data_IF_449275503601
#
_entry.id   IF_449275503601
#
_cell.length_a   1.000
_cell.length_b   1.000
_cell.length_c   1.000
_cell.angle_alpha   90.00
_cell.angle_beta   90.00
_cell.angle_gamma   90.00
#
_symmetry.space_group_name_H-M   'P 1'
#
loop_
_entity.id
_entity.type
_entity.pdbx_description
1 polymer ?
#
# COMPACT_ATOMS: atom_id res chain seq x y z
N UNK A 1 -0.63 10.27 50.34
CA UNK A 1 -0.47 10.17 48.96
C UNK A 1 -1.76 9.46 48.12
N UNK A 2 -2.92 10.59 47.57
CA UNK A 2 -4.23 9.80 46.96
C UNK A 2 -5.17 11.27 46.92
N UNK A 3 -4.12 11.66 45.45
CA UNK A 3 -4.76 12.36 44.49
C UNK A 3 -4.95 12.93 42.87
N UNK A 4 -4.29 11.35 42.44
CA UNK A 4 -4.22 11.28 41.22
C UNK A 4 -5.19 10.37 40.62
N UNK A 5 -6.50 10.43 41.37
CA UNK A 5 -7.14 9.02 40.79
C UNK A 5 -8.61 10.04 40.31
N UNK A 6 -8.83 11.49 40.63
CA UNK A 6 -9.74 12.26 39.78
C UNK A 6 -9.64 13.13 39.02
N UNK A 7 -8.10 13.52 38.47
CA UNK A 7 -7.83 14.24 37.18
C UNK A 7 -7.74 13.77 35.59
N UNK A 8 -7.77 12.25 35.71
CA UNK A 8 -8.10 11.50 34.59
C UNK A 8 -8.68 11.14 33.21
N UNK A 9 -9.51 11.25 34.29
CA UNK A 9 -10.83 11.28 32.72
C UNK A 9 -10.58 12.24 31.47
N UNK A 10 -10.47 13.23 31.97
CA UNK A 10 -10.64 14.20 30.38
C UNK A 10 -9.21 13.98 29.73
N UNK A 11 -7.93 13.62 30.08
CA UNK A 11 -6.50 13.32 30.02
C UNK A 11 -6.64 11.92 28.93
N UNK A 12 -7.27 10.94 29.40
CA UNK A 12 -7.40 9.88 29.24
C UNK A 12 -8.62 10.01 27.65
N UNK A 13 -9.44 10.54 27.69
CA UNK A 13 -9.83 11.15 26.70
C UNK A 13 -9.57 11.66 25.52
N UNK A 14 -8.73 12.55 25.63
CA UNK A 14 -8.25 13.84 25.08
C UNK A 14 -6.60 12.81 24.19
N UNK A 15 -6.07 11.79 25.21
CA UNK A 15 -4.98 10.75 24.47
C UNK A 15 -5.84 9.54 23.55
N UNK A 16 -6.84 9.11 23.84
CA UNK A 16 -8.05 8.47 23.06
C UNK A 16 -8.36 8.78 21.87
N UNK A 17 -8.34 10.12 21.65
CA UNK A 17 -8.82 10.66 20.54
C UNK A 17 -7.72 10.65 19.68
N UNK A 18 -6.47 11.18 19.95
CA UNK A 18 -5.09 11.52 19.60
C UNK A 18 -5.12 9.68 18.82
N UNK A 19 -4.83 8.99 19.29
CA UNK A 19 -4.60 7.53 19.05
C UNK A 19 -5.90 7.23 17.92
N UNK A 20 -7.18 7.22 18.28
CA UNK A 20 -7.71 6.91 17.23
C UNK A 20 -7.56 8.11 15.94
N UNK A 21 -7.49 9.46 15.65
CA UNK A 21 -7.02 10.15 14.62
C UNK A 21 -5.77 9.71 14.18
N UNK A 22 -4.55 9.14 14.59
CA UNK A 22 -3.65 8.70 14.37
C UNK A 22 -3.65 7.22 13.93
N UNK A 23 -4.82 6.54 14.38
CA UNK A 23 -4.95 4.84 13.59
C UNK A 23 -5.71 5.11 12.18
N UNK A 24 -6.75 6.19 12.11
CA UNK A 24 -7.65 6.70 11.01
C UNK A 24 -6.74 7.27 9.78
N UNK A 25 -5.59 8.02 10.32
CA UNK A 25 -4.64 8.44 9.36
C UNK A 25 -3.58 7.22 8.81
N UNK A 26 -3.33 6.42 9.59
CA UNK A 26 -2.43 6.00 9.28
C UNK A 26 -2.79 4.50 8.28
N UNK A 27 -4.02 4.58 8.61
CA UNK A 27 -5.00 3.68 7.54
C UNK A 27 -5.37 4.38 6.36
N UNK A 28 -5.34 5.64 6.40
CA UNK A 28 -5.80 6.42 5.21
C UNK A 28 -4.55 6.50 4.11
N UNK A 29 -3.39 6.60 4.86
CA UNK A 29 -1.65 7.15 4.41
C UNK A 29 -1.47 5.44 3.55
N UNK A 30 -1.46 4.00 4.22
CA UNK A 30 -1.18 2.77 4.13
C UNK A 30 -2.48 2.46 2.74
N UNK A 31 -3.65 2.88 2.77
CA UNK A 31 -4.54 2.48 1.36
C UNK A 31 -4.24 3.37 0.38
N UNK A 32 -3.30 4.56 0.48
CA UNK A 32 -2.85 5.70 -0.65
C UNK A 32 -1.55 4.93 -1.25
N UNK A 33 -0.85 4.41 -0.37
CA UNK A 33 0.14 3.43 -0.61
C UNK A 33 0.21 2.74 -1.69
N UNK A 34 -0.82 1.83 -1.17
CA UNK A 34 -1.35 0.49 -1.93
C UNK A 34 -1.91 0.99 -3.53
N UNK A 35 -2.80 2.00 -3.09
CA UNK A 35 -3.20 2.25 -4.69
C UNK A 35 -2.10 2.39 -6.10
N UNK A 36 -1.12 3.43 -5.33
CA UNK A 36 0.00 4.18 -5.91
C UNK A 36 1.31 3.07 -6.21
N UNK A 37 1.23 1.66 -5.54
CA UNK A 37 1.84 0.74 -5.87
C UNK A 37 1.03 0.05 -6.66
N UNK A 38 -0.33 -0.28 -6.66
CA UNK A 38 -1.21 -0.73 -7.62
C UNK A 38 -1.25 -0.17 -9.38
N UNK A 39 -1.23 1.05 -9.25
CA UNK A 39 -1.22 1.73 -10.44
C UNK A 39 0.16 1.78 -10.81
N UNK A 40 1.45 1.58 -10.47
CA UNK A 40 3.06 1.42 -11.07
C UNK A 40 2.86 -0.37 -11.66
N UNK A 41 2.62 -0.99 -10.21
CA UNK A 41 2.92 -2.13 -11.26
C UNK A 41 1.80 -2.62 -12.14
N UNK A 42 0.31 -2.03 -12.40
CA UNK A 42 -0.88 -2.03 -14.06
C UNK A 42 0.01 -1.56 -14.87
N UNK A 43 0.73 -0.24 -15.08
CA UNK A 43 1.54 0.45 -15.94
C UNK A 43 2.63 -0.36 -16.57
N UNK A 44 3.23 -1.01 -15.24
CA UNK A 44 4.53 -2.25 -15.92
C UNK A 44 4.49 -3.44 -16.33
N UNK A 45 2.74 -3.70 -16.13
CA UNK A 45 1.89 -4.93 -16.48
C UNK A 45 1.53 -4.71 -18.04
N UNK A 46 1.36 -3.69 -18.27
CA UNK A 46 0.75 -3.39 -19.41
C UNK A 46 1.94 -3.70 -20.61
N UNK A 47 3.16 -2.55 -20.32
CA UNK A 47 3.99 -2.73 -21.11
C UNK A 47 5.07 -4.20 -21.14
N UNK A 48 4.60 -4.97 -20.27
CA UNK A 48 5.59 -6.07 -20.28
C UNK A 48 4.78 -7.54 -21.22
N UNK A 49 3.32 -7.31 -20.96
CA UNK A 49 2.32 -8.21 -22.07
C UNK A 49 2.53 -7.52 -23.58
N UNK A 50 3.02 -6.24 -23.63
CA UNK A 50 3.17 -5.80 -25.21
C UNK A 50 4.33 -6.57 -25.42
N UNK A 51 5.43 -6.35 -24.51
CA UNK A 51 6.69 -7.03 -24.85
C UNK A 51 6.36 -8.74 -24.99
N UNK A 52 6.08 -9.17 -24.39
CA UNK A 52 5.32 -10.67 -24.44
C UNK A 52 4.74 -11.19 -25.99
N UNK A 53 3.72 -10.09 -26.16
CA UNK A 53 3.05 -10.50 -27.56
C UNK A 53 3.73 -10.54 -28.62
N UNK A 54 4.44 -9.25 -28.78
CA UNK A 54 5.50 -9.46 -29.93
C UNK A 54 6.57 -10.13 -30.08
N UNK A 55 7.22 -10.56 -28.82
CA UNK A 55 8.14 -12.08 -28.32
C UNK A 55 7.31 -13.28 -29.28
N UNK A 56 6.29 -13.16 -29.24
CA UNK A 56 5.60 -14.12 -29.54
C UNK A 56 5.88 -14.66 -31.37
N UNK A 57 6.97 -16.01 -32.04
CA UNK A 57 7.08 -16.15 -32.86
C UNK A 57 5.88 -16.84 -33.90
N UNK A 58 5.31 -16.52 -34.78
CA UNK A 58 4.28 -17.14 -35.64
C UNK A 58 4.79 -18.83 -35.49
N UNK A 59 3.93 -19.53 -35.04
CA UNK A 59 4.11 -21.06 -34.97
C UNK A 59 5.32 -21.79 -34.31
N UNK A 60 5.92 -21.07 -33.57
CA UNK A 60 6.49 -21.41 -32.95
C UNK A 60 6.62 -21.06 -30.75
N UNK A 61 5.53 -20.65 -30.53
CA UNK A 61 5.49 -19.81 -29.25
C UNK A 61 6.14 -18.69 -28.97
N UNK A 62 6.36 -19.29 -27.42
CA UNK A 62 6.92 -18.11 -26.49
C UNK A 62 8.54 -18.02 -26.65
N UNK A 63 9.20 -16.92 -27.67
CA UNK A 63 10.25 -16.46 -28.00
C UNK A 63 10.80 -16.80 -26.25
N UNK A 64 12.10 -17.42 -26.16
CA UNK A 64 12.92 -17.62 -24.70
C UNK A 64 14.24 -16.65 -24.81
N UNK A 65 13.78 -16.06 -23.72
CA UNK A 65 15.04 -14.93 -23.54
C UNK A 65 16.43 -15.22 -22.78
N UNK A 66 17.44 -15.53 -23.63
CA UNK A 66 18.77 -15.76 -23.60
C UNK A 66 19.44 -14.63 -22.79
N UNK A 67 19.17 -13.63 -21.89
CA UNK A 67 19.90 -12.55 -21.42
C UNK A 67 19.98 -12.84 -19.97
N UNK A 68 21.11 -12.96 -19.73
CA UNK A 68 21.72 -13.48 -18.13
C UNK A 68 22.24 -11.96 -17.56
#
# INVERSE_FOLDING_TARGET
>A
MSSITESNSSAAYSTAEVRQQLATNAVRDQNEQERQVATRLEEASENEEARRESRKIPGLGEAVDITV
#
